data_IF_604900683448
#
_entry.id   IF_604900683448
#
_cell.length_a   1.000
_cell.length_b   1.000
_cell.length_c   1.000
_cell.angle_alpha   90.00
_cell.angle_beta   90.00
_cell.angle_gamma   90.00
#
_symmetry.space_group_name_H-M   'P 1'
#
loop_
_entity.id
_entity.type
_entity.pdbx_description
1 polymer ?
#
# COMPACT_ATOMS: atom_id res chain seq x y z
N UNK A 1 2.83 -22.60 15.31
CA UNK A 1 3.19 -21.78 15.26
C UNK A 1 3.53 -21.40 13.77
N UNK A 2 1.88 -21.50 13.09
CA UNK A 2 1.76 -21.63 11.10
C UNK A 2 1.02 -20.79 11.51
N UNK A 3 0.86 -19.50 12.09
CA UNK A 3 -0.39 -18.46 11.13
C UNK A 3 -0.11 -17.60 9.93
N UNK A 4 1.28 -17.40 9.53
CA UNK A 4 1.89 -16.49 8.71
C UNK A 4 2.15 -16.43 7.45
N UNK A 5 1.55 -18.06 7.18
CA UNK A 5 1.00 -18.26 5.89
C UNK A 5 0.15 -18.13 4.40
N UNK A 6 -1.18 -18.49 5.28
CA UNK A 6 -2.20 -17.85 5.31
C UNK A 6 -2.59 -16.76 4.53
N UNK A 7 -1.65 -15.99 5.74
CA UNK A 7 -2.31 -14.37 4.93
C UNK A 7 -1.58 -13.41 3.81
N UNK A 8 -0.70 -13.96 3.07
CA UNK A 8 0.53 -13.52 2.06
C UNK A 8 -0.48 -14.33 1.00
N UNK A 9 -0.93 -15.38 0.80
CA UNK A 9 -1.99 -15.86 -0.11
C UNK A 9 -3.21 -14.92 0.10
N UNK A 10 -3.68 -14.73 0.54
CA UNK A 10 -5.12 -14.09 1.20
C UNK A 10 -4.79 -12.33 0.71
N UNK A 11 -3.37 -11.98 0.77
CA UNK A 11 -2.61 -10.64 0.29
C UNK A 11 -2.73 -10.54 -0.81
N UNK A 12 -2.29 -11.97 -1.55
CA UNK A 12 -2.20 -12.28 -2.93
C UNK A 12 -3.39 -12.44 -3.62
N UNK A 13 -3.91 -13.33 -3.07
CA UNK A 13 -5.59 -13.13 -3.54
C UNK A 13 -6.40 -11.62 -4.17
N UNK A 14 -6.46 -10.88 -2.94
CA UNK A 14 -7.10 -9.78 -3.53
C UNK A 14 -6.05 -8.78 -4.15
N UNK A 15 -4.51 -8.73 -4.29
CA UNK A 15 -3.62 -8.14 -5.11
C UNK A 15 -4.44 -8.51 -6.66
N UNK A 16 -4.52 -10.21 -6.89
CA UNK A 16 -5.01 -10.19 -8.48
C UNK A 16 -6.35 -9.66 -8.59
N UNK A 17 -6.94 -9.56 -7.94
CA UNK A 17 -8.31 -9.22 -8.08
C UNK A 17 -8.31 -7.48 -7.62
N UNK A 18 -7.56 -6.78 -7.15
CA UNK A 18 -7.31 -5.67 -7.00
C UNK A 18 -6.74 -4.86 -8.59
N UNK A 19 -5.94 -5.83 -9.08
CA UNK A 19 -5.16 -5.64 -10.32
C UNK A 19 -6.51 -5.83 -11.42
N UNK A 20 -7.00 -6.65 -11.64
CA UNK A 20 -7.84 -7.05 -12.23
C UNK A 20 -9.23 -6.22 -12.66
N UNK A 21 -9.39 -5.99 -11.25
CA UNK A 21 -10.44 -4.73 -11.28
C UNK A 21 -10.45 -3.01 -11.64
N UNK A 22 -9.11 -2.84 -11.09
CA UNK A 22 -8.41 -1.57 -11.69
C UNK A 22 -8.27 -1.66 -13.23
N UNK A 23 -7.47 -2.32 -13.64
CA UNK A 23 -7.43 -2.79 -15.17
C UNK A 23 -8.52 -2.72 -15.76
N UNK A 24 -9.99 -3.28 -15.57
CA UNK A 24 -11.00 -3.49 -15.98
C UNK A 24 -11.60 -1.68 -16.35
N UNK A 25 -11.75 -1.71 -17.44
CA UNK A 25 -12.40 -0.14 -17.96
C UNK A 25 -13.82 -0.45 -17.83
N UNK A 26 -14.53 -1.60 -17.59
CA UNK A 26 -16.08 -1.55 -17.56
C UNK A 26 -16.76 -1.52 -16.21
N UNK A 27 -15.89 -1.09 -15.45
CA UNK A 27 -16.27 -0.98 -13.78
C UNK A 27 -15.88 0.44 -13.28
N UNK A 28 -17.16 0.82 -13.28
CA UNK A 28 -17.60 2.09 -12.44
C UNK A 28 -16.93 2.72 -10.93
N UNK A 29 -16.71 4.22 -11.35
CA UNK A 29 -15.90 4.62 -10.16
C UNK A 29 -16.47 4.59 -8.92
N UNK A 30 -17.64 3.96 -8.79
CA UNK A 30 -18.19 3.66 -7.25
C UNK A 30 -17.78 2.29 -6.87
N UNK A 31 -17.69 1.79 -7.78
CA UNK A 31 -17.16 0.03 -7.65
C UNK A 31 -15.88 -0.36 -7.70
N UNK A 32 -14.78 0.32 -8.26
CA UNK A 32 -13.57 0.97 -7.65
C UNK A 32 -13.34 1.26 -6.40
N UNK A 33 -13.98 2.19 -5.88
CA UNK A 33 -14.28 3.13 -4.36
C UNK A 33 -14.27 1.89 -3.56
N UNK A 34 -15.57 1.43 -3.78
CA UNK A 34 -16.15 0.15 -2.91
C UNK A 34 -15.09 -0.98 -2.39
N UNK A 35 -14.45 -1.42 -3.61
CA UNK A 35 -13.35 -2.10 -3.36
C UNK A 35 -12.04 -1.42 -2.82
N UNK A 36 -11.37 -0.23 -3.15
CA UNK A 36 -10.34 0.13 -2.35
C UNK A 36 -10.70 0.49 -0.68
N UNK A 37 -11.91 0.70 -0.54
CA UNK A 37 -12.40 0.57 0.95
C UNK A 37 -12.22 -0.58 1.07
N UNK A 38 -12.56 -1.77 0.89
CA UNK A 38 -12.27 -3.18 1.50
C UNK A 38 -11.08 -3.52 1.42
N UNK A 39 -9.73 -2.79 0.71
CA UNK A 39 -8.64 -3.52 0.44
C UNK A 39 -8.43 -2.75 1.81
N UNK A 40 -8.52 -1.61 2.63
CA UNK A 40 -7.97 -0.81 3.63
C UNK A 40 -8.36 -1.42 4.48
N UNK A 41 -9.83 -2.06 4.51
CA UNK A 41 -10.20 -2.55 6.03
C UNK A 41 -9.38 -4.16 6.27
N UNK A 42 -9.60 -4.80 4.93
CA UNK A 42 -8.70 -5.98 5.02
C UNK A 42 -7.20 -5.49 5.64
N UNK A 43 -6.75 -4.80 5.16
CA UNK A 43 -5.27 -4.29 5.47
C UNK A 43 -5.02 -3.87 6.97
N UNK A 44 -5.75 -3.39 7.49
CA UNK A 44 -5.71 -2.62 8.48
C UNK A 44 -6.45 -3.92 9.80
N UNK A 45 -7.27 -4.58 9.25
CA UNK A 45 -7.36 -6.13 10.20
C UNK A 45 -6.43 -6.67 10.00
N UNK A 46 -5.60 -7.24 9.17
CA UNK A 46 -3.81 -7.76 9.59
C UNK A 46 -2.81 -7.24 9.61
N UNK A 47 -2.90 -5.75 9.90
CA UNK A 47 -1.71 -5.24 10.25
C UNK A 47 -2.04 -3.68 11.12
N UNK A 48 -3.38 -4.26 12.55
CA UNK A 48 -3.53 -3.42 13.05
C UNK A 48 -3.08 -1.99 13.72
N UNK A 49 -1.71 -2.58 13.84
CA UNK A 49 -0.99 -0.89 14.48
C UNK A 49 0.11 -0.05 13.26
N UNK A 50 -0.18 -0.77 12.33
CA UNK A 50 0.54 0.00 10.85
C UNK A 50 0.61 1.00 11.17
N UNK A 51 -0.93 1.55 10.82
CA UNK A 51 -1.06 3.40 10.73
C UNK A 51 -1.05 3.89 11.84
N UNK A 52 -1.18 3.11 13.07
CA UNK A 52 -0.79 3.59 14.44
C UNK A 52 0.48 3.68 14.58
N UNK A 53 1.41 3.07 14.50
CA UNK A 53 2.73 3.07 14.59
C UNK A 53 3.32 4.70 13.86
N UNK A 54 3.39 4.41 12.39
CA UNK A 54 3.43 5.30 11.50
C UNK A 54 2.92 6.72 11.94
N UNK A 55 1.79 6.73 12.21
CA UNK A 55 1.25 8.32 12.47
C UNK A 55 1.77 8.88 13.70
N UNK A 56 2.30 7.40 15.04
CA UNK A 56 3.03 8.30 16.30
C UNK A 56 4.48 8.46 16.05
N UNK A 57 4.82 8.03 14.89
CA UNK A 57 6.20 7.97 14.58
C UNK A 57 6.59 9.38 13.66
N UNK A 58 5.95 9.80 13.25
CA UNK A 58 5.58 10.62 11.88
C UNK A 58 4.21 11.40 12.27
N UNK A 59 4.16 12.30 12.96
CA UNK A 59 2.75 12.51 13.09
C UNK A 59 2.56 13.49 11.62
N UNK A 60 3.56 13.95 10.86
CA UNK A 60 3.48 14.58 9.27
C UNK A 60 2.54 13.74 8.27
N UNK A 61 2.59 12.89 8.35
CA UNK A 61 2.02 11.83 7.54
C UNK A 61 0.45 11.66 7.20
N UNK A 62 0.13 12.41 5.94
CA UNK A 62 -1.17 12.34 5.57
C UNK A 62 -1.70 11.01 5.19
N UNK A 63 -3.24 11.12 5.66
CA UNK A 63 -4.16 9.82 5.19
C UNK A 63 -3.22 9.06 3.76
N UNK A 64 -3.23 9.83 2.86
CA UNK A 64 -2.72 9.62 1.36
C UNK A 64 -1.59 9.38 1.50
N UNK A 65 -0.27 9.61 2.38
CA UNK A 65 0.86 8.74 2.48
C UNK A 65 0.93 7.81 3.38
N UNK A 66 -0.04 7.78 4.22
CA UNK A 66 -0.35 5.93 4.52
C UNK A 66 -1.06 5.02 3.87
N UNK A 67 -2.02 5.42 2.95
CA UNK A 67 -2.66 4.61 1.33
C UNK A 67 -1.34 4.28 0.39
N UNK A 68 -0.44 5.16 0.48
CA UNK A 68 0.84 4.69 -0.27
C UNK A 68 1.90 3.64 0.51
N UNK A 69 2.11 4.18 1.81
CA UNK A 69 2.75 3.23 2.36
C UNK A 69 2.06 1.85 2.22
N UNK A 70 0.80 1.40 2.51
CA UNK A 70 -0.09 0.31 2.49
C UNK A 70 0.35 -0.14 0.54
N UNK A 71 0.12 0.50 -0.04
CA UNK A 71 0.50 -0.18 -1.47
C UNK A 71 2.16 -0.13 -1.59
N UNK A 72 2.80 -0.12 -0.95
CA UNK A 72 4.55 -0.32 -0.62
C UNK A 72 4.72 -1.54 -0.39
N UNK A 73 3.39 -2.46 -0.39
CA UNK A 73 3.81 -3.82 -0.39
C UNK A 73 3.83 -4.63 -1.35
N UNK A 74 3.42 -3.96 -2.56
CA UNK A 74 3.45 -4.40 -4.27
C UNK A 74 4.52 -4.04 -4.99
N UNK A 75 4.89 -4.34 -5.79
CA UNK A 75 6.20 -3.70 -7.17
C UNK A 75 5.56 -2.79 -7.48
N UNK A 76 6.29 -1.50 -7.71
CA UNK A 76 6.32 -0.58 -8.36
C UNK A 76 5.41 -0.52 -10.14
N UNK A 77 5.57 -1.37 -10.79
CA UNK A 77 4.19 -1.89 -11.37
C UNK A 77 3.08 -2.39 -11.13
N UNK A 78 2.89 -2.60 -10.16
CA UNK A 78 1.62 -3.07 -9.96
C UNK A 78 0.84 -1.87 -9.21
N UNK A 79 1.73 -1.21 -8.45
CA UNK A 79 1.21 0.47 -8.29
C UNK A 79 0.76 1.46 -9.19
N UNK A 80 1.53 1.47 -10.03
CA UNK A 80 1.56 2.36 -11.12
C UNK A 80 -0.53 2.18 -12.24
N UNK A 81 -0.47 0.70 -11.80
CA UNK A 81 -1.64 -0.16 -12.50
C UNK A 81 -2.76 0.40 -11.50
N UNK A 82 -2.23 0.28 -10.36
CA UNK A 82 -3.65 0.15 -9.57
C UNK A 82 -3.99 1.80 -8.94
N UNK A 83 -3.30 2.34 -8.98
CA UNK A 83 -3.21 4.31 -9.22
C UNK A 83 -3.95 4.48 -10.30
N UNK A 84 -3.99 4.23 -11.52
CA UNK A 84 -3.72 4.86 -13.25
C UNK A 84 -3.12 5.56 -13.30
N UNK A 85 -2.12 5.59 -12.72
CA UNK A 85 -0.93 6.95 -12.78
C UNK A 85 0.77 5.99 -13.69
N UNK A 86 1.28 7.01 -14.57
CA UNK A 86 2.86 6.95 -14.65
C UNK A 86 3.93 6.51 -13.45
N UNK A 87 4.37 5.62 -14.52
CA UNK A 87 5.30 4.57 -13.13
C UNK A 87 6.32 5.88 -12.62
N UNK A 88 6.93 6.52 -13.22
CA UNK A 88 7.31 7.80 -12.81
C UNK A 88 6.90 8.69 -11.45
N UNK A 89 5.41 9.19 -11.89
CA UNK A 89 4.56 9.31 -10.77
C UNK A 89 4.97 8.61 -9.17
N UNK A 90 5.05 7.25 -9.49
CA UNK A 90 5.03 6.51 -8.59
C UNK A 90 6.34 6.69 -7.87
N UNK A 91 7.66 6.25 -8.72
CA UNK A 91 9.08 6.57 -8.43
C UNK A 91 9.15 7.97 -7.08
N UNK A 92 8.87 9.24 -7.84
CA UNK A 92 8.03 10.43 -7.23
C UNK A 92 7.97 10.48 -5.93
N UNK A 93 6.53 9.77 -5.70
CA UNK A 93 5.69 9.94 -4.50
C UNK A 93 6.69 8.62 -3.74
N UNK A 94 7.12 8.23 -4.53
CA UNK A 94 8.24 7.17 -3.41
C UNK A 94 9.20 7.81 -2.35
N UNK A 95 9.63 8.63 -3.44
CA UNK A 95 11.04 9.60 -3.00
C UNK A 95 10.63 10.57 -2.36
N UNK A 96 9.59 11.12 -2.10
CA UNK A 96 8.92 12.25 -1.62
C UNK A 96 8.26 11.25 0.01
N UNK A 97 7.60 10.15 0.26
CA UNK A 97 7.50 9.54 1.26
C UNK A 97 8.55 8.79 1.88
N UNK A 98 9.64 8.14 1.27
CA UNK A 98 11.23 8.12 2.03
C UNK A 98 11.35 9.91 2.90
N UNK A 99 11.38 11.29 2.20
CA UNK A 99 11.98 12.02 2.99
C UNK A 99 11.21 12.51 4.01
N UNK A 100 9.81 11.99 3.90
CA UNK A 100 8.77 12.38 5.13
C UNK A 100 9.16 10.85 6.40
N UNK A 101 9.63 9.86 5.86
CA UNK A 101 10.14 8.74 6.78
C UNK A 101 11.37 9.42 7.52
N UNK A 102 12.37 10.23 6.95
CA UNK A 102 13.57 10.81 7.64
C UNK A 102 14.38 9.38 7.21
N UNK A 103 14.21 8.59 6.19
CA UNK A 103 15.03 7.92 5.60
C UNK A 103 16.24 7.83 4.78
N UNK A 104 17.20 7.24 4.93
CA UNK A 104 18.27 7.35 3.73
C UNK A 104 18.31 7.15 2.74
N UNK A 105 19.37 7.52 1.64
CA UNK A 105 19.08 7.05 0.22
C UNK A 105 18.84 5.71 -0.01
N UNK A 106 20.19 5.12 0.78
CA UNK A 106 20.34 3.65 0.54
C UNK A 106 19.40 2.68 1.21
N UNK A 107 18.40 3.09 2.13
CA UNK A 107 17.30 2.22 2.87
C UNK A 107 16.24 2.20 2.09
N UNK A 108 15.42 0.93 2.31
CA UNK A 108 14.66 0.20 1.29
C UNK A 108 13.51 0.89 2.13
N UNK A 109 12.32 1.61 1.75
CA UNK A 109 11.24 1.90 2.64
C UNK A 109 10.31 0.73 2.57
N UNK A 110 10.80 -0.14 1.23
CA UNK A 110 9.58 -1.66 1.45
C UNK A 110 10.24 -2.60 2.81
N UNK A 111 11.51 -2.35 3.10
CA UNK A 111 11.74 -3.07 3.89
C UNK A 111 11.79 -2.13 5.34
N UNK A 112 11.87 -1.40 5.45
CA UNK A 112 11.43 -0.42 6.85
C UNK A 112 10.47 -0.45 7.28
N UNK A 113 9.10 -0.69 6.33
CA UNK A 113 7.83 -0.52 6.35
C UNK A 113 6.89 -2.32 7.13
N UNK A 114 7.96 -3.18 6.08
CA UNK A 114 7.91 -4.82 7.09
C UNK A 114 8.54 -4.92 7.91
N UNK A 115 9.06 -4.12 9.06
CA UNK A 115 9.83 -3.99 10.07
C UNK A 115 8.71 -3.63 11.20
N UNK A 116 7.61 -2.96 10.68
CA UNK A 116 6.42 -2.42 11.79
C UNK A 116 5.33 -3.05 11.98
N UNK A 117 5.48 -4.01 10.77
CA UNK A 117 4.73 -5.13 11.09
C UNK A 117 4.01 -6.08 11.97
#
# INVERSE_FOLDING_TARGET
>A
MSKKIIDLDLLNLNLREALNMFNSTDKSVDEKNKYWKNFIIKFNENNEYFSKNLIKKYPKLTSRDLEFCMLLNFTMHEIFQILSIQYRSVVIKKGRLKRKLNLDSKESIERYLLQDQ
#
